data_IF_852340548345
#
_entry.id   IF_852340548345
#
_cell.length_a   1.000
_cell.length_b   1.000
_cell.length_c   1.000
_cell.angle_alpha   90.00
_cell.angle_beta   90.00
_cell.angle_gamma   90.00
#
_symmetry.space_group_name_H-M   'P 1'
#
loop_
_entity.id
_entity.type
_entity.pdbx_description
1 polymer ?
#
# COMPACT_ATOMS: atom_id res chain seq x y z
N UNK A 1 -9.50 17.19 13.30
CA UNK A 1 -7.67 17.17 12.48
C UNK A 1 -7.62 15.51 12.23
N UNK A 2 -7.12 15.74 11.08
CA UNK A 2 -7.46 14.34 10.38
C UNK A 2 -5.68 13.07 11.23
N UNK A 3 -6.13 12.40 11.80
CA UNK A 3 -5.49 11.08 12.31
C UNK A 3 -3.73 10.71 11.61
N UNK A 4 -3.73 10.71 10.49
CA UNK A 4 -2.41 11.05 9.25
C UNK A 4 -1.66 11.79 9.74
N UNK A 5 -1.74 13.06 9.95
CA UNK A 5 -0.76 14.41 10.14
C UNK A 5 0.09 14.58 11.84
N UNK A 6 -0.56 13.69 12.67
CA UNK A 6 -0.71 13.45 14.03
C UNK A 6 0.55 12.36 14.56
N UNK A 7 0.61 11.44 13.49
CA UNK A 7 1.74 10.42 13.69
C UNK A 7 2.63 9.80 12.61
N UNK A 8 2.11 10.77 11.77
CA UNK A 8 3.37 10.24 10.21
C UNK A 8 4.54 11.24 10.10
N UNK A 9 3.96 12.18 11.26
CA UNK A 9 5.12 13.78 11.00
C UNK A 9 6.40 13.48 12.33
N UNK A 10 7.48 13.42 11.71
CA UNK A 10 8.33 13.42 13.01
C UNK A 10 9.40 14.67 12.77
N UNK A 11 9.50 15.02 14.20
CA UNK A 11 10.64 16.22 14.51
C UNK A 11 12.03 15.70 14.56
N UNK A 12 13.06 16.49 13.74
CA UNK A 12 14.34 15.73 14.07
C UNK A 12 15.64 17.54 13.69
N UNK A 13 16.14 17.20 14.52
CA UNK A 13 17.42 18.00 14.42
C UNK A 13 17.84 18.78 13.04
N UNK A 14 17.36 18.19 11.95
CA UNK A 14 17.38 18.58 10.24
C UNK A 14 16.17 19.00 9.58
N UNK A 15 14.76 19.40 10.35
CA UNK A 15 13.58 19.41 9.92
C UNK A 15 12.27 18.23 10.05
N UNK A 16 11.33 18.71 9.19
CA UNK A 16 9.84 17.85 8.92
C UNK A 16 10.55 16.65 8.51
N UNK A 17 10.24 15.03 8.62
CA UNK A 17 10.26 14.45 7.91
C UNK A 17 8.97 13.46 8.15
N UNK A 18 8.59 12.57 6.94
CA UNK A 18 7.51 11.26 6.84
C UNK A 18 8.14 10.50 7.10
N UNK A 19 7.12 9.88 9.00
CA UNK A 19 7.48 8.28 8.93
C UNK A 19 6.45 7.48 8.23
N UNK A 20 6.80 7.54 6.73
CA UNK A 20 6.03 6.49 6.03
C UNK A 20 5.62 4.79 6.63
N UNK A 21 6.25 4.37 7.71
CA UNK A 21 5.48 3.23 7.87
C UNK A 21 4.77 3.85 9.04
N UNK A 22 3.99 4.85 9.39
CA UNK A 22 3.39 5.17 10.37
C UNK A 22 1.95 6.20 9.63
N UNK A 23 2.10 6.31 8.13
CA UNK A 23 1.46 7.06 6.94
C UNK A 23 0.14 6.16 6.70
N UNK A 24 -1.12 6.15 7.14
CA UNK A 24 -2.18 5.52 6.75
C UNK A 24 -2.53 6.37 5.91
N UNK A 25 -2.58 5.61 4.71
CA UNK A 25 -3.14 5.68 3.24
C UNK A 25 -5.18 5.50 3.44
N UNK A 26 -5.09 4.34 3.98
CA UNK A 26 -6.84 3.88 4.52
C UNK A 26 -6.90 3.94 5.53
N UNK A 27 -8.11 3.61 6.04
CA UNK A 27 -9.18 3.16 7.99
C UNK A 27 -9.71 2.83 7.70
N UNK A 28 -9.76 2.00 8.24
CA UNK A 28 -11.60 1.21 8.33
C UNK A 28 -11.37 -0.21 9.31
N UNK A 29 -12.74 -1.16 9.01
CA UNK A 29 -12.60 -1.97 9.98
C UNK A 29 -12.28 -3.53 9.30
N UNK A 30 -12.19 -4.00 7.89
CA UNK A 30 -11.26 -4.70 7.15
C UNK A 30 -10.33 -4.82 8.05
N UNK A 31 -10.10 -6.35 8.33
CA UNK A 31 -8.33 -6.33 8.62
C UNK A 31 -7.59 -6.17 7.65
N UNK A 32 -6.34 -5.71 8.16
CA UNK A 32 -5.38 -5.22 7.17
C UNK A 32 -4.29 -6.12 6.60
N UNK A 33 -3.88 -5.95 5.55
CA UNK A 33 -2.80 -7.39 4.69
C UNK A 33 -1.69 -7.65 5.77
N UNK A 34 -1.74 -9.28 5.88
CA UNK A 34 -1.01 -9.79 6.49
C UNK A 34 0.39 -10.68 5.33
N UNK A 35 1.24 -10.15 6.09
CA UNK A 35 2.73 -10.93 5.75
C UNK A 35 2.75 -9.89 4.08
N UNK A 36 2.74 -8.86 3.96
CA UNK A 36 2.43 -7.54 3.00
C UNK A 36 3.97 -7.29 2.53
N UNK A 37 4.40 -8.01 1.01
CA UNK A 37 5.43 -7.25 0.89
C UNK A 37 5.95 -6.49 -0.50
N UNK A 38 6.27 -6.20 -1.08
CA UNK A 38 6.64 -5.76 -2.15
C UNK A 38 8.11 -6.17 -2.54
N UNK A 39 8.68 -7.01 -4.31
CA UNK A 39 9.24 -6.80 -5.13
C UNK A 39 9.52 -5.91 -6.12
N UNK A 40 10.85 -5.64 -6.21
CA UNK A 40 10.71 -5.05 -7.70
C UNK A 40 11.50 -6.29 -8.84
N UNK A 41 11.38 -5.65 -10.03
CA UNK A 41 11.26 -6.01 -11.34
C UNK A 41 11.52 -4.52 -12.20
N UNK A 42 12.43 -4.94 -13.42
CA UNK A 42 12.58 -3.87 -14.46
C UNK A 42 10.99 -3.01 -15.15
N UNK A 43 11.14 -1.63 -14.08
CA UNK A 43 9.75 -1.35 -14.56
C UNK A 43 8.46 -1.37 -13.52
N UNK A 44 8.89 -2.34 -12.85
CA UNK A 44 7.62 -2.63 -12.17
C UNK A 44 7.76 -3.17 -10.62
N UNK A 45 6.74 -2.78 -10.16
CA UNK A 45 7.17 -3.43 -8.93
C UNK A 45 5.63 -4.30 -7.97
N UNK A 46 5.53 -6.09 -8.01
CA UNK A 46 5.14 -6.96 -7.55
C UNK A 46 4.68 -6.52 -5.92
N UNK A 47 3.46 -6.82 -5.34
CA UNK A 47 2.88 -6.93 -4.13
C UNK A 47 2.69 -8.30 -3.64
N UNK A 48 3.01 -8.81 -2.83
CA UNK A 48 2.42 -10.18 -2.45
C UNK A 48 1.99 -9.87 -1.01
N UNK A 49 0.64 -10.98 -0.85
CA UNK A 49 0.36 -10.58 1.29
C UNK A 49 0.04 -12.08 0.81
N UNK A 50 -0.59 -12.74 2.27
CA UNK A 50 -1.14 -13.94 2.22
C UNK A 50 -2.91 -13.65 2.67
N UNK A 51 -3.51 -14.78 2.35
CA UNK A 51 -4.91 -15.05 1.91
C UNK A 51 -5.27 -15.20 3.62
N UNK A 52 -5.51 -14.61 4.22
CA UNK A 52 -6.27 -14.24 5.58
C UNK A 52 -7.60 -14.34 5.64
N UNK A 53 -8.55 -14.97 4.35
CA UNK A 53 -9.99 -14.85 4.82
C UNK A 53 -10.16 -16.16 5.40
N UNK A 54 -9.56 -17.33 5.72
CA UNK A 54 -9.88 -18.24 6.85
C UNK A 54 -11.34 -18.40 6.69
N UNK A 55 -12.35 -19.08 7.24
CA UNK A 55 -13.91 -19.45 6.56
C UNK A 55 -14.58 -18.44 5.96
N UNK A 56 -14.09 -17.18 6.38
CA UNK A 56 -15.29 -16.74 5.95
C UNK A 56 -14.82 -15.95 4.13
N UNK A 57 -15.30 -16.72 3.32
CA UNK A 57 -15.30 -16.32 1.88
C UNK A 57 -15.20 -15.38 1.17
N UNK A 58 -16.11 -14.18 1.89
CA UNK A 58 -16.62 -13.33 0.76
C UNK A 58 -15.39 -12.20 1.34
N UNK A 59 -14.67 -12.01 2.15
CA UNK A 59 -13.27 -11.84 2.54
C UNK A 59 -12.21 -11.96 1.08
N UNK A 60 -12.64 -12.96 0.38
CA UNK A 60 -11.49 -13.61 -0.01
C UNK A 60 -11.59 -12.81 -1.76
N UNK A 61 -12.98 -11.93 -1.63
CA UNK A 61 -13.44 -10.98 -2.52
C UNK A 61 -13.37 -9.95 -2.47
N UNK A 62 -12.67 -9.14 -1.39
CA UNK A 62 -11.97 -7.91 -1.40
C UNK A 62 -10.70 -7.23 -2.31
N UNK A 63 -11.04 -6.26 -2.73
CA UNK A 63 -10.03 -5.89 -4.04
C UNK A 63 -8.79 -5.13 -3.29
N UNK A 64 -7.86 -5.20 -3.65
CA UNK A 64 -6.58 -4.67 -3.37
C UNK A 64 -6.72 -3.40 -3.95
N UNK A 65 -5.94 -2.57 -2.65
CA UNK A 65 -5.65 -1.02 -3.08
C UNK A 65 -4.19 -1.08 -2.72
N UNK A 66 -3.44 -1.01 -3.87
CA UNK A 66 -2.26 -0.34 -3.86
C UNK A 66 -1.37 1.24 -4.10
N UNK A 67 -0.39 1.72 -3.53
CA UNK A 67 -0.38 2.87 -3.22
C UNK A 67 1.60 2.64 -3.58
N UNK A 68 2.13 3.80 -4.47
CA UNK A 68 3.02 3.74 -4.63
C UNK A 68 3.64 5.55 -4.92
N UNK A 69 4.57 5.67 -3.77
CA UNK A 69 4.56 6.74 -3.66
C UNK A 69 5.64 7.53 -3.88
N UNK A 70 6.76 8.48 -4.68
CA UNK A 70 7.89 8.74 -5.38
C UNK A 70 7.84 10.21 -4.90
N UNK A 71 8.96 10.14 -3.80
CA UNK A 71 9.54 11.51 -2.41
C UNK A 71 10.18 12.49 -3.79
N UNK A 72 10.68 12.15 -4.29
CA UNK A 72 11.65 12.95 -5.58
C UNK A 72 10.91 13.59 -6.49
N UNK A 73 10.35 12.90 -7.19
CA UNK A 73 9.16 13.33 -7.97
C UNK A 73 7.54 14.13 -7.47
N UNK A 74 7.91 13.80 -6.27
CA UNK A 74 6.26 14.24 -5.54
C UNK A 74 5.17 14.07 -6.65
N UNK A 75 5.12 12.57 -6.42
CA UNK A 75 4.41 11.59 -7.54
C UNK A 75 3.53 10.96 -6.87
N UNK A 76 2.61 10.25 -6.70
CA UNK A 76 1.76 9.44 -6.15
C UNK A 76 0.97 8.15 -7.55
N UNK A 77 0.77 7.08 -7.35
CA UNK A 77 -0.12 6.39 -7.91
C UNK A 77 -0.67 5.63 -6.85
N UNK A 78 -1.68 5.34 -7.13
CA UNK A 78 -3.05 4.62 -6.10
C UNK A 78 -3.74 3.91 -7.19
N UNK A 79 -4.05 2.85 -7.19
CA UNK A 79 -5.10 1.75 -8.20
C UNK A 79 -5.58 0.99 -6.85
N UNK A 80 -6.82 0.62 -7.39
CA UNK A 80 -8.02 0.03 -7.11
C UNK A 80 -8.74 -0.71 -7.55
N UNK A 81 -7.62 -2.18 -7.68
CA UNK A 81 -7.97 -3.00 -9.24
C UNK A 81 -9.20 -3.92 -8.92
N UNK A 82 -9.34 -5.13 -9.76
CA UNK A 82 -10.19 -5.82 -9.19
C UNK A 82 -9.41 -7.07 -9.03
N UNK A 83 -7.89 -7.32 -8.55
CA UNK A 83 -7.20 -8.21 -7.84
C UNK A 83 -7.82 -7.92 -6.32
N UNK A 84 -8.35 -9.49 -6.40
CA UNK A 84 -8.99 -9.70 -5.25
C UNK A 84 -7.66 -9.94 -4.02
N UNK A 85 -8.19 -10.29 -2.63
CA UNK A 85 -7.62 -10.55 -1.59
C UNK A 85 -7.06 -12.38 -1.95
N UNK A 86 -7.54 -13.03 -2.28
CA UNK A 86 -7.84 -14.53 -2.98
C UNK A 86 -6.54 -14.48 -3.59
N UNK A 87 -6.15 -13.64 -4.38
CA UNK A 87 -4.99 -13.61 -5.80
C UNK A 87 -3.95 -13.76 -5.00
N UNK A 88 -3.74 -13.22 -4.18
CA UNK A 88 -2.66 -13.06 -2.86
C UNK A 88 -1.43 -12.33 -3.47
N UNK A 89 -1.45 -11.99 -5.01
CA UNK A 89 -0.48 -11.15 -5.50
C UNK A 89 -0.75 -10.30 -6.64
N UNK A 90 -0.03 -9.26 -7.01
CA UNK A 90 -0.78 -8.74 -8.35
C UNK A 90 0.89 -7.65 -8.66
N UNK A 91 1.05 -7.34 -10.32
CA UNK A 91 2.27 -6.66 -10.61
C UNK A 91 1.49 -5.30 -10.61
N UNK A 92 2.50 -4.13 -10.40
CA UNK A 92 2.13 -2.63 -11.04
C UNK A 92 3.30 -2.23 -11.70
N UNK A 93 2.94 -1.66 -12.87
CA UNK A 93 4.16 -1.06 -13.89
C UNK A 93 3.99 0.47 -13.44
N UNK A 94 5.17 0.47 -12.97
CA UNK A 94 5.58 2.38 -12.63
C UNK A 94 7.23 2.55 -13.30
N UNK A 95 6.99 2.66 -14.63
CA UNK A 95 8.35 3.16 -15.61
C UNK A 95 8.29 4.66 -14.71
N UNK A 96 7.52 5.32 -15.00
CA UNK A 96 7.90 6.73 -14.49
C UNK A 96 8.35 6.96 -13.19
N UNK A 97 8.94 6.13 -12.29
CA UNK A 97 9.34 6.25 -11.13
C UNK A 97 11.17 5.23 -11.11
N UNK A 98 11.62 4.94 -12.56
CA UNK A 98 12.62 4.75 -12.85
C UNK A 98 13.76 5.35 -12.43
N UNK A 99 14.56 4.47 -11.97
CA UNK A 99 15.95 5.55 -11.30
C UNK A 99 15.41 6.37 -10.19
N UNK A 100 14.30 5.79 -9.04
CA UNK A 100 13.78 6.67 -7.94
C UNK A 100 13.42 5.70 -7.47
N UNK A 101 13.43 6.09 -5.90
CA UNK A 101 13.08 5.33 -4.65
C UNK A 101 11.54 5.81 -4.52
N UNK A 102 11.15 4.53 -4.25
CA UNK A 102 9.22 4.54 -3.92
C UNK A 102 9.03 4.34 -2.53
N UNK A 103 8.06 4.62 -2.07
CA UNK A 103 7.52 4.04 -0.52
C UNK A 103 6.23 3.70 -1.41
N UNK A 104 5.60 1.93 -0.67
CA UNK A 104 4.82 1.05 -0.84
C UNK A 104 3.30 1.16 0.01
N UNK A 105 2.36 0.90 0.10
CA UNK A 105 1.61 0.79 0.97
C UNK A 105 0.21 -0.20 0.03
N UNK A 106 -0.15 -1.29 0.38
CA UNK A 106 -1.39 -2.26 0.37
C UNK A 106 -2.34 -2.14 1.19
N UNK A 107 -3.31 -2.08 0.93
CA UNK A 107 -4.71 -1.91 1.29
C UNK A 107 -5.99 -2.79 0.88
N UNK A 108 -7.31 -3.39 1.96
CA UNK A 108 -8.08 -3.67 0.88
C UNK A 108 -9.36 -3.18 0.90
N UNK A 109 -10.36 -3.06 -0.03
CA UNK A 109 -12.00 -2.72 0.04
C UNK A 109 -12.86 -3.77 -0.06
N UNK A 110 -13.82 -3.72 0.69
CA UNK A 110 -14.76 -4.61 0.41
C UNK A 110 -15.45 -4.82 -0.91
N UNK A 111 -16.10 -5.45 -1.85
CA UNK A 111 -16.39 -6.24 -2.44
C UNK A 111 -17.30 -5.14 -2.95
N UNK A 112 -18.19 -4.72 -2.10
CA UNK A 112 -19.54 -3.87 -2.24
C UNK A 112 -18.72 -2.36 -1.95
N UNK A 113 -17.92 -1.97 -1.71
CA UNK A 113 -17.04 -1.02 -1.77
C UNK A 113 -17.45 -0.07 -0.53
N UNK A 114 -17.95 -0.90 0.50
CA UNK A 114 -18.30 0.08 1.59
C UNK A 114 -17.65 0.05 2.73
N UNK A 115 -16.22 -0.84 3.32
CA UNK A 115 -15.73 -1.38 4.21
C UNK A 115 -14.35 -1.28 3.43
N UNK A 116 -13.34 -0.58 4.29
CA UNK A 116 -12.31 -0.59 4.10
C UNK A 116 -11.36 -1.15 5.02
N UNK A 117 -9.84 -1.34 4.96
CA UNK A 117 -8.78 -2.23 5.57
C UNK A 117 -7.90 -0.82 6.16
N UNK A 118 -7.18 -0.70 7.43
CA UNK A 118 -5.68 0.20 7.66
C UNK A 118 -4.94 -0.67 6.29
N UNK A 119 -4.67 0.38 5.99
CA UNK A 119 -3.20 0.61 4.69
C UNK A 119 -1.81 -0.34 5.73
N UNK A 120 -1.47 -1.07 4.81
CA UNK A 120 -0.08 -1.91 5.47
C UNK A 120 1.26 -1.28 4.83
N UNK A 121 2.26 -0.04 4.97
CA UNK A 121 3.22 -0.21 4.23
C UNK A 121 4.21 -1.16 3.84
N UNK A 122 4.46 -1.16 2.98
CA UNK A 122 5.34 -2.74 1.98
C UNK A 122 6.53 -2.01 2.39
N UNK A 123 7.25 -1.29 2.45
CA UNK A 123 9.03 -0.79 2.60
C UNK A 123 8.69 -0.05 1.40
N UNK A 124 10.22 0.21 1.49
CA UNK A 124 11.00 1.36 0.18
C UNK A 124 11.54 0.47 -0.84
N UNK A 125 11.33 0.91 -1.97
CA UNK A 125 11.78 0.25 -3.33
C UNK A 125 12.83 0.85 -4.05
N UNK A 126 14.15 0.72 -4.78
CA UNK A 126 14.61 1.32 -5.71
C UNK A 126 14.09 0.70 -6.97
N UNK A 127 13.45 1.91 -7.87
CA UNK A 127 12.67 1.09 -9.16
C UNK A 127 13.63 1.04 -10.42
N UNK A 128 13.83 0.00 -10.60
CA UNK A 128 15.36 -0.32 -11.91
C UNK A 128 14.50 -0.47 -13.18
#
# INVERSE_FOLDING_TARGET
MSYVYRKAITYSSKGFSINYPRVLISHGNLPPAQTAVTKTSPGCITFAWSNDAGSDLTRGFDKAILVVYCEALNKCIHIIGETRRRDEEVMLEVPQFHGYEVQTWLSFISADKRNLADSTHTGALFIT
#
